data_IF_196873674842
#
_entry.id   IF_196873674842
#
_cell.length_a   1.000
_cell.length_b   1.000
_cell.length_c   1.000
_cell.angle_alpha   90.00
_cell.angle_beta   90.00
_cell.angle_gamma   90.00
#
_symmetry.space_group_name_H-M   'P 1'
#
loop_
_entity.id
_entity.type
_entity.pdbx_description
1 polymer ?
#
# COMPACT_ATOMS: atom_id res chain seq x y z
N UNK A 1 -2.42 -0.32 5.25
CA UNK A 1 -1.69 0.72 4.13
C UNK A 1 -3.04 1.33 3.51
N UNK A 2 -3.21 2.90 3.53
CA UNK A 2 -4.07 3.14 3.29
C UNK A 2 -4.48 4.26 1.58
N UNK A 3 -5.09 4.05 1.10
CA UNK A 3 -4.61 4.95 -0.39
C UNK A 3 -6.10 5.77 0.31
N UNK A 4 -5.75 7.24 -0.83
CA UNK A 4 -7.04 8.29 -0.28
C UNK A 4 -6.62 9.39 -1.83
N UNK A 5 -7.79 9.99 -1.80
CA UNK A 5 -7.95 11.20 -2.41
C UNK A 5 -8.64 11.07 -4.05
N UNK A 6 -9.00 12.12 -4.52
CA UNK A 6 -9.73 11.83 -5.87
C UNK A 6 -9.30 10.98 -6.76
N UNK A 7 -8.01 11.11 -6.67
CA UNK A 7 -7.19 10.05 -8.49
C UNK A 7 -7.51 8.96 -7.66
N UNK A 8 -8.12 7.97 -6.71
CA UNK A 8 -8.48 6.77 -6.26
C UNK A 8 -9.52 6.76 -6.94
N UNK A 9 -10.31 7.46 -7.27
CA UNK A 9 -11.95 7.29 -8.00
C UNK A 9 -11.92 6.50 -9.81
N UNK A 10 -10.48 7.26 -10.09
CA UNK A 10 -10.19 6.60 -11.48
C UNK A 10 -9.37 5.91 -11.94
N UNK A 11 -8.89 5.46 -10.94
CA UNK A 11 -7.70 4.92 -10.74
C UNK A 11 -7.50 3.39 -9.91
N UNK A 12 -8.51 3.06 -9.09
CA UNK A 12 -8.67 2.14 -8.15
C UNK A 12 -8.21 0.84 -8.89
N UNK A 13 -8.64 0.36 -9.85
CA UNK A 13 -8.33 -1.05 -10.13
C UNK A 13 -6.86 -1.11 -11.07
N UNK A 14 -6.18 -0.02 -11.36
CA UNK A 14 -4.49 0.30 -11.61
C UNK A 14 -3.98 0.32 -10.48
N UNK A 15 -4.11 0.79 -8.89
CA UNK A 15 -3.61 0.52 -7.97
C UNK A 15 -3.99 -0.95 -7.12
N UNK A 16 -5.25 -1.48 -7.27
CA UNK A 16 -5.18 -2.66 -6.68
C UNK A 16 -4.21 -3.33 -7.63
N UNK A 17 -3.34 -3.40 -8.81
CA UNK A 17 -3.08 -4.31 -9.46
C UNK A 17 -1.52 -3.87 -9.21
N UNK A 18 -1.18 -2.98 -8.85
CA UNK A 18 0.25 -2.70 -8.41
C UNK A 18 0.33 -3.16 -7.10
N UNK A 19 -0.39 -3.18 -6.27
CA UNK A 19 -0.63 -4.16 -4.90
C UNK A 19 -0.11 -5.07 -5.25
N UNK A 20 -1.19 -6.07 -6.02
CA UNK A 20 -0.89 -7.53 -6.25
C UNK A 20 0.43 -7.64 -6.73
N UNK A 21 1.03 -6.90 -7.78
CA UNK A 21 2.32 -6.56 -8.36
C UNK A 21 3.64 -6.46 -7.30
N UNK A 22 3.57 -5.60 -6.34
CA UNK A 22 4.45 -5.52 -5.51
C UNK A 22 4.43 -7.48 -4.55
N UNK A 23 2.99 -7.16 -4.09
CA UNK A 23 3.52 -8.60 -3.08
C UNK A 23 4.00 -9.68 -4.15
N UNK A 24 3.77 -10.15 -5.63
CA UNK A 24 4.62 -11.22 -6.71
C UNK A 24 5.95 -10.90 -6.07
N UNK A 25 6.66 -9.74 -6.27
CA UNK A 25 7.88 -9.60 -6.39
C UNK A 25 8.13 -9.37 -4.91
N UNK A 26 7.65 -8.80 -3.33
CA UNK A 26 8.59 -8.80 -2.49
C UNK A 26 8.53 -10.51 -2.18
N UNK A 27 7.78 -11.09 -2.32
CA UNK A 27 7.70 -12.36 -2.23
C UNK A 27 8.74 -13.43 -2.56
N UNK A 28 9.42 -12.89 -3.30
CA UNK A 28 11.00 -13.16 -3.91
C UNK A 28 12.10 -13.29 -2.88
N UNK A 29 12.10 -12.13 -2.08
CA UNK A 29 13.08 -11.81 -0.72
C UNK A 29 12.43 -12.34 0.21
N UNK A 30 11.17 -11.47 0.64
CA UNK A 30 10.54 -11.68 1.63
C UNK A 30 9.24 -12.96 2.07
N UNK A 31 10.01 -14.01 1.97
CA UNK A 31 8.98 -15.36 1.94
C UNK A 31 7.56 -15.15 2.30
N UNK A 32 7.23 -14.59 3.48
CA UNK A 32 6.53 -14.60 4.65
C UNK A 32 5.64 -13.60 4.23
N UNK A 33 5.93 -12.79 3.52
CA UNK A 33 4.69 -11.47 3.05
C UNK A 33 4.14 -11.88 2.17
N UNK A 34 2.63 -10.94 2.90
CA UNK A 34 1.07 -11.66 2.03
C UNK A 34 0.57 -10.56 2.39
N UNK A 35 -0.28 -9.99 1.07
CA UNK A 35 -1.28 -9.18 1.18
C UNK A 35 -2.50 -9.65 1.02
N UNK A 36 -2.93 -9.79 2.66
CA UNK A 36 -4.46 -10.48 3.42
C UNK A 36 -5.52 -10.01 2.46
N UNK A 37 -5.92 -8.60 2.41
CA UNK A 37 -7.00 -7.99 1.87
C UNK A 37 -6.80 -6.49 1.54
N UNK A 38 -7.35 -6.09 0.39
CA UNK A 38 -7.99 -5.28 -0.15
C UNK A 38 -9.17 -4.62 0.08
N UNK A 39 -9.78 -4.24 1.02
CA UNK A 39 -11.28 -3.33 0.96
C UNK A 39 -11.06 -1.83 0.43
N UNK A 40 -12.43 -1.30 0.11
CA UNK A 40 -12.96 -0.08 -0.02
C UNK A 40 -13.87 0.32 1.27
N UNK A 41 -13.28 1.38 1.72
CA UNK A 41 -14.14 2.12 2.85
C UNK A 41 -14.36 3.15 2.75
N UNK A 42 -15.54 3.74 2.62
CA UNK A 42 -15.96 5.33 2.91
C UNK A 42 -14.73 6.34 1.72
N UNK A 43 -14.60 5.63 0.57
CA UNK A 43 -14.10 5.98 -0.81
C UNK A 43 -12.55 5.92 -0.74
N UNK A 44 -11.91 4.94 0.02
CA UNK A 44 -10.55 4.90 0.53
C UNK A 44 -10.43 3.51 0.02
N UNK A 45 -9.53 2.97 -0.39
CA UNK A 45 -8.34 1.52 -0.36
C UNK A 45 -7.60 1.45 0.71
N UNK A 46 -7.87 0.13 1.30
CA UNK A 46 -7.35 -0.04 2.49
C UNK A 46 -6.90 -1.74 2.58
N UNK A 47 -5.59 -1.34 2.43
CA UNK A 47 -4.45 -2.53 2.35
C UNK A 47 -4.24 -3.32 3.22
N UNK A 48 -4.37 -4.74 3.62
CA UNK A 48 -3.87 -5.41 4.74
C UNK A 48 -2.73 -6.09 4.66
N UNK A 49 -1.37 -5.70 5.49
CA UNK A 49 0.16 -6.69 4.87
C UNK A 49 0.31 -7.61 6.23
N UNK A 50 0.99 -9.03 5.80
CA UNK A 50 2.06 -9.46 7.18
C UNK A 50 2.68 -8.91 7.31
N UNK A 51 3.89 -8.25 7.12
CA UNK A 51 4.87 -7.94 7.58
C UNK A 51 4.88 -6.57 6.62
N UNK A 52 6.16 -5.44 7.57
CA UNK A 52 6.13 -3.79 7.06
C UNK A 52 6.80 -3.83 5.27
N UNK A 53 7.82 -4.53 4.83
CA UNK A 53 8.57 -4.50 3.67
C UNK A 53 7.68 -4.07 2.62
N UNK A 54 6.33 -4.91 2.78
CA UNK A 54 5.51 -5.06 1.70
C UNK A 54 4.92 -3.96 1.22
N UNK A 55 4.52 -2.91 3.16
CA UNK A 55 3.78 -2.27 3.02
C UNK A 55 4.69 -0.91 3.02
N UNK A 56 5.77 -0.61 3.15
CA UNK A 56 6.41 0.24 2.65
C UNK A 56 6.96 0.00 0.95
N UNK A 57 7.23 -0.40 0.45
CA UNK A 57 7.45 -1.19 -0.99
C UNK A 57 6.13 -0.52 -1.81
N UNK A 58 4.56 -1.33 -1.07
CA UNK A 58 3.46 -0.63 -1.73
C UNK A 58 3.46 1.07 -2.28
N UNK A 59 3.93 1.78 -1.14
CA UNK A 59 4.11 3.28 -0.91
C UNK A 59 4.82 3.45 -1.65
N UNK A 60 6.29 3.30 -2.06
CA UNK A 60 7.92 3.67 -2.71
C UNK A 60 6.53 3.26 -4.14
N UNK A 61 6.23 2.60 -4.74
CA UNK A 61 5.69 2.29 -6.05
C UNK A 61 4.71 3.37 -6.30
N UNK A 62 4.13 3.47 -5.02
CA UNK A 62 2.92 4.74 -5.53
C UNK A 62 3.37 5.93 -5.83
N UNK A 63 4.36 6.23 -4.72
CA UNK A 63 5.09 7.63 -4.27
C UNK A 63 5.80 7.76 -6.08
N UNK A 64 6.30 6.61 -6.18
CA UNK A 64 6.72 6.55 -8.17
C UNK A 64 6.02 6.67 -9.38
N UNK A 65 5.35 5.96 -9.47
CA UNK A 65 4.32 6.03 -10.24
C UNK A 65 3.35 6.62 -10.40
N UNK A 66 3.11 7.37 -9.57
CA UNK A 66 2.05 8.54 -9.18
C UNK A 66 1.87 9.71 -8.42
N UNK A 67 3.56 10.54 -8.14
CA UNK A 67 3.58 11.45 -7.62
C UNK A 67 2.87 11.74 -6.23
N UNK A 68 1.99 11.05 -5.88
CA UNK A 68 1.34 11.33 -4.85
C UNK A 68 2.21 11.31 -3.53
N UNK A 69 1.64 11.58 -2.31
CA UNK A 69 2.32 11.79 -0.83
C UNK A 69 1.80 10.29 0.03
N UNK A 70 3.43 9.94 0.56
CA UNK A 70 3.19 8.77 1.72
C UNK A 70 3.44 9.38 3.06
N UNK A 71 2.71 9.32 3.96
CA UNK A 71 2.96 9.54 5.28
C UNK A 71 3.24 7.65 5.71
N UNK A 72 4.31 7.73 6.68
CA UNK A 72 4.78 6.31 7.08
C UNK A 72 4.94 6.50 8.92
N UNK A 73 4.05 5.55 9.62
CA UNK A 73 3.96 5.73 10.86
C UNK A 73 4.00 4.28 11.45
N UNK A 74 5.20 4.30 12.42
CA UNK A 74 5.70 2.95 12.60
C UNK A 74 4.92 2.70 14.12
N UNK A 75 5.11 1.53 14.77
CA UNK A 75 4.60 1.77 16.15
C UNK A 75 5.64 1.30 17.01
N UNK A 76 6.10 1.74 18.15
CA UNK A 76 6.75 1.96 19.07
C UNK A 76 7.72 0.52 19.59
N UNK A 77 6.92 -0.35 19.04
CA UNK A 77 7.58 -1.85 18.40
C UNK A 77 8.09 -1.81 17.48
N UNK A 78 7.95 -1.25 16.13
CA UNK A 78 8.63 -1.05 15.09
C UNK A 78 8.19 -2.28 14.50
N UNK A 79 7.01 -3.01 14.83
CA UNK A 79 6.48 -4.36 14.56
C UNK A 79 5.64 -3.93 13.40
N UNK A 80 4.78 -3.03 13.14
CA UNK A 80 3.56 -2.47 12.96
C UNK A 80 4.53 -1.33 11.94
N UNK A 81 3.49 -1.25 10.37
CA UNK A 81 3.78 0.16 9.83
C UNK A 81 2.64 0.23 8.96
N UNK A 82 1.94 1.33 9.48
CA UNK A 82 1.22 2.41 8.73
C UNK A 82 1.71 2.92 7.84
N UNK A 83 1.24 3.31 6.36
CA UNK A 83 1.19 3.87 5.21
C UNK A 83 0.15 4.75 5.29
N UNK A 84 -0.12 5.84 4.67
CA UNK A 84 -1.14 6.73 4.05
C UNK A 84 -0.32 7.27 2.88
N UNK A 85 -0.68 6.97 1.83
CA UNK A 85 -0.78 7.57 0.51
C UNK A 85 -2.00 8.76 0.16
N UNK A 86 -1.56 9.43 -0.15
CA UNK A 86 -2.85 10.57 -1.16
C UNK A 86 -2.33 11.81 -2.75
N UNK A 87 -3.56 11.27 -2.46
CA UNK A 87 -3.20 12.09 -4.47
C UNK A 87 -4.51 12.60 -4.48
N UNK A 88 -4.63 14.02 -5.05
CA UNK A 88 -5.80 14.58 -5.40
C UNK A 88 -6.04 14.92 -6.81
#
# INVERSE_FOLDING_TARGET
MRVSGRFLTAHEQEIRQLMLHAEQQERQTHVLERLIAIDCKDDELVATTTGTHLANRIGHDLEAAYDGTCSYRYSDSERYLSVDWHRD
#
